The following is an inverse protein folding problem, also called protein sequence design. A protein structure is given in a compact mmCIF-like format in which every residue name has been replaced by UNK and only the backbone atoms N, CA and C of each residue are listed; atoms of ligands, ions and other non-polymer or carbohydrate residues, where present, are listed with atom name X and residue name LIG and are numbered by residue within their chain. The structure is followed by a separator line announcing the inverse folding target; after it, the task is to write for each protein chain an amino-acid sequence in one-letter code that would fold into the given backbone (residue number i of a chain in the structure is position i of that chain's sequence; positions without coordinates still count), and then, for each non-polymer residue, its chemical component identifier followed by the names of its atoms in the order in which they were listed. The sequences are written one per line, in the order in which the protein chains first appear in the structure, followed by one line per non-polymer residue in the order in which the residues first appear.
data_IF_891609945013
#
_entry.id   IF_891609945013
#
_cell.length_a   1.000
_cell.length_b   1.000
_cell.length_c   1.000
_cell.angle_alpha   90.00
_cell.angle_beta   90.00
_cell.angle_gamma   90.00
#
_symmetry.space_group_name_H-M   'P 1'
#
loop_
_entity.id
_entity.type
_entity.pdbx_description
1 polymer ?
#
# COMPACT_ATOMS: atom_id res chain seq x y z
N UNK A 1 2.21 29.83 26.67
CA UNK A 1 3.65 29.04 26.02
C UNK A 1 2.76 28.01 25.12
N UNK A 2 2.79 28.29 23.60
CA UNK A 2 2.71 26.90 22.78
C UNK A 2 3.19 26.06 22.76
N UNK A 3 3.57 24.93 23.25
CA UNK A 3 3.89 23.37 23.28
C UNK A 3 3.44 23.08 22.03
N UNK A 4 4.58 23.16 20.43
CA UNK A 4 4.68 22.56 19.65
C UNK A 4 4.54 21.42 20.06
N UNK A 5 3.57 20.32 20.80
CA UNK A 5 3.21 18.89 20.43
C UNK A 5 3.81 18.30 19.68
N UNK A 6 4.19 17.28 19.10
CA UNK A 6 4.24 16.52 17.71
C UNK A 6 3.22 16.19 17.48
N UNK A 7 2.73 16.27 16.24
CA UNK A 7 1.53 15.55 15.78
C UNK A 7 1.59 14.35 16.11
N UNK A 8 2.79 12.99 16.05
CA UNK A 8 3.09 11.65 16.77
C UNK A 8 2.77 12.13 18.13
N UNK A 9 3.05 12.62 18.88
CA UNK A 9 2.74 12.75 20.67
C UNK A 9 1.16 12.93 20.82
N UNK A 10 0.85 13.94 19.90
CA UNK A 10 -0.37 14.40 20.41
C UNK A 10 -1.75 13.26 19.60
N UNK A 11 -1.18 12.56 18.78
CA UNK A 11 -1.73 10.97 17.98
C UNK A 11 -1.98 10.22 19.76
N UNK A 12 -0.99 10.04 19.65
CA UNK A 12 -0.30 8.97 21.22
C UNK A 12 -1.37 9.40 22.42
N UNK A 13 -1.36 11.19 22.90
CA UNK A 13 -2.16 11.04 24.15
C UNK A 13 -3.33 11.12 23.91
N UNK A 14 -4.31 11.30 22.48
CA UNK A 14 -5.45 10.69 22.26
C UNK A 14 -5.74 9.60 22.29
N UNK A 15 -5.47 9.05 21.24
CA UNK A 15 -5.89 7.85 20.83
C UNK A 15 -5.54 6.48 22.16
N UNK A 16 -4.17 7.09 23.27
CA UNK A 16 -3.66 5.70 23.79
C UNK A 16 -3.25 4.29 23.44
N UNK A 17 -2.77 4.87 21.90
CA UNK A 17 -1.94 3.84 20.90
C UNK A 17 -0.43 4.36 20.66
N UNK A 18 0.51 3.21 20.92
CA UNK A 18 1.74 3.81 20.60
C UNK A 18 1.88 3.80 19.04
N UNK A 19 2.11 4.95 18.32
CA UNK A 19 2.45 5.22 17.10
C UNK A 19 3.18 4.57 15.81
N UNK A 20 4.11 3.67 16.45
CA UNK A 20 5.04 2.87 16.06
C UNK A 20 4.29 0.72 16.03
N UNK A 21 3.30 0.99 16.91
CA UNK A 21 2.55 -0.71 16.65
C UNK A 21 1.58 -0.31 15.41
N UNK A 22 0.94 1.01 15.11
CA UNK A 22 0.09 0.66 14.10
C UNK A 22 0.82 1.11 13.07
N UNK A 23 1.78 1.84 12.70
CA UNK A 23 2.69 1.87 11.76
C UNK A 23 2.78 0.43 11.56
N UNK A 24 3.12 -0.20 12.01
CA UNK A 24 3.77 -1.53 11.90
C UNK A 24 2.47 -2.55 11.23
N UNK A 25 1.26 -1.97 11.93
CA UNK A 25 0.14 -3.43 12.26
C UNK A 25 -0.35 -2.67 10.26
N UNK A 26 -0.44 -1.50 10.11
CA UNK A 26 -0.66 -1.20 8.87
C UNK A 26 0.38 -1.72 7.48
N UNK A 27 1.60 -1.45 7.72
CA UNK A 27 2.73 -1.85 7.11
C UNK A 27 2.09 -3.52 6.30
N UNK A 28 1.67 -4.48 7.52
CA UNK A 28 1.69 -5.70 7.26
C UNK A 28 -0.30 -6.14 6.99
N UNK A 29 -0.78 -5.16 6.98
CA UNK A 29 -2.12 -4.47 6.58
C UNK A 29 -2.01 -4.78 5.02
N UNK A 30 -1.07 -3.95 4.54
CA UNK A 30 -0.33 -3.05 3.16
C UNK A 30 0.32 -4.69 2.59
N UNK A 31 1.17 -5.18 2.75
CA UNK A 31 1.62 -5.93 2.49
C UNK A 31 0.38 -7.61 2.29
N UNK A 32 -0.31 -7.62 2.86
CA UNK A 32 -1.24 -8.73 2.64
C UNK A 32 -2.01 -8.33 2.00
N UNK A 33 -2.51 -7.17 1.46
CA UNK A 33 -3.57 -6.52 0.33
C UNK A 33 -2.41 -6.87 -1.32
N UNK A 34 -1.16 -6.97 -0.76
CA UNK A 34 -0.20 -7.10 -2.24
C UNK A 34 0.03 -8.29 -2.42
N UNK A 35 -0.08 -9.27 -1.52
CA UNK A 35 -0.04 -10.70 -1.84
C UNK A 35 -1.51 -11.01 -2.17
N UNK A 36 -2.35 -10.49 -1.68
CA UNK A 36 -3.74 -10.79 -2.11
C UNK A 36 -3.88 -10.30 -3.87
N UNK A 37 -3.44 -9.13 -3.79
CA UNK A 37 -3.59 -8.27 -5.10
C UNK A 37 -2.82 -9.16 -6.33
N UNK A 38 -1.48 -9.82 -6.03
CA UNK A 38 -1.17 -10.74 -7.24
C UNK A 38 -1.46 -12.11 -6.75
N UNK A 39 -2.16 -12.63 -6.08
CA UNK A 39 -2.64 -13.91 -5.83
C UNK A 39 -3.70 -13.48 -6.83
N UNK A 40 -4.73 -12.46 -6.97
CA UNK A 40 -6.00 -12.30 -7.81
C UNK A 40 -5.68 -12.18 -9.18
N UNK A 41 -4.31 -11.49 -9.15
CA UNK A 41 -3.52 -10.98 -10.83
C UNK A 41 -3.29 -12.61 -11.43
N UNK A 42 -2.77 -13.34 -10.63
CA UNK A 42 -2.12 -14.47 -10.95
C UNK A 42 -3.36 -15.64 -11.56
N UNK A 43 -4.58 -15.66 -10.67
CA UNK A 43 -5.90 -16.73 -10.90
C UNK A 43 -6.74 -15.96 -11.88
N UNK A 44 -6.53 -14.79 -11.74
CA UNK A 44 -7.84 -14.16 -12.45
C UNK A 44 -7.53 -13.03 -14.04
N UNK A 45 -6.45 -12.18 -13.33
CA UNK A 45 -6.17 -11.50 -14.02
C UNK A 45 -4.80 -12.04 -15.60
N UNK A 46 -4.36 -12.93 -14.93
CA UNK A 46 -3.26 -13.39 -16.80
C UNK A 46 -3.95 -14.15 -17.51
N UNK A 47 -5.26 -14.56 -16.48
CA UNK A 47 -6.31 -16.03 -17.69
C UNK A 47 -6.36 -14.82 -19.26
N UNK A 48 -6.80 -13.75 -18.75
CA UNK A 48 -7.38 -12.89 -19.69
C UNK A 48 -5.87 -12.46 -20.37
N UNK A 49 -5.20 -12.19 -20.37
CA UNK A 49 -3.83 -11.84 -21.23
C UNK A 49 -3.55 -13.02 -22.40
N UNK A 50 -3.92 -14.23 -21.61
CA UNK A 50 -3.32 -15.15 -22.35
C UNK A 50 -4.46 -15.65 -23.53
N UNK A 51 -6.24 -15.69 -22.68
CA UNK A 51 -6.86 -15.96 -23.63
C UNK A 51 -7.48 -15.14 -24.55
N UNK A 52 -7.56 -13.89 -24.21
CA UNK A 52 -8.51 -12.92 -25.09
C UNK A 52 -7.93 -11.45 -25.43
N UNK A 53 -7.55 -11.16 -26.45
CA UNK A 53 -7.09 -9.88 -26.97
C UNK A 53 -6.76 -8.97 -26.49
N UNK A 54 -6.34 -9.06 -24.72
CA UNK A 54 -5.49 -7.77 -24.02
C UNK A 54 -4.00 -7.65 -24.44
N UNK A 55 -3.84 -6.38 -24.72
CA UNK A 55 -2.92 -6.13 -25.54
C UNK A 55 -1.74 -5.80 -24.96
N UNK A 56 -0.10 -5.74 -25.34
CA UNK A 56 0.64 -5.21 -24.40
C UNK A 56 0.86 -4.20 -23.10
N UNK A 57 -0.09 -3.09 -23.57
CA UNK A 57 -0.27 -2.08 -23.27
C UNK A 57 -1.31 -2.13 -21.66
N UNK A 58 -1.76 -3.34 -21.56
CA UNK A 58 -2.99 -3.46 -20.53
C UNK A 58 -2.25 -3.92 -19.01
N UNK A 59 -0.79 -4.77 -19.73
CA UNK A 59 -0.07 -5.37 -18.82
C UNK A 59 1.00 -4.14 -18.51
N UNK A 60 1.39 -3.32 -19.16
CA UNK A 60 2.66 -2.16 -18.77
C UNK A 60 1.51 -1.33 -17.75
N UNK A 61 0.12 -0.85 -18.16
CA UNK A 61 -0.79 -0.30 -16.87
C UNK A 61 -0.97 -1.34 -15.53
N UNK A 62 -0.77 -2.29 -15.65
CA UNK A 62 -1.16 -2.96 -14.36
C UNK A 62 0.68 -2.79 -13.91
N UNK A 63 1.40 -3.46 -14.15
CA UNK A 63 2.97 -2.49 -13.83
C UNK A 63 3.11 -1.29 -13.41
N UNK A 64 2.69 -0.43 -13.89
CA UNK A 64 2.11 1.04 -13.92
C UNK A 64 1.64 1.25 -12.42
N UNK A 65 0.70 1.06 -12.41
CA UNK A 65 -0.41 1.09 -11.62
C UNK A 65 0.56 0.41 -9.75
N UNK A 66 1.45 -0.87 -10.29
CA UNK A 66 1.89 -1.57 -9.10
C UNK A 66 2.87 -0.43 -9.02
N UNK A 67 3.27 -0.18 -9.64
CA UNK A 67 4.74 1.08 -9.11
C UNK A 67 4.86 2.11 -8.29
N UNK A 68 3.65 2.55 -8.61
CA UNK A 68 2.40 3.92 -8.69
C UNK A 68 2.29 3.68 -6.90
N UNK A 69 1.67 1.91 -6.81
CA UNK A 69 1.49 1.57 -5.21
C UNK A 69 2.75 1.82 -4.77
N UNK A 70 3.29 0.93 -4.85
CA UNK A 70 5.07 1.11 -3.93
C UNK A 70 5.73 2.54 -3.81
N UNK A 71 5.50 3.47 -4.84
CA UNK A 71 6.05 4.76 -4.52
C UNK A 71 5.15 5.45 -3.32
N UNK A 72 3.14 5.70 -3.69
CA UNK A 72 2.70 5.74 -2.49
C UNK A 72 2.86 5.54 -1.11
N UNK A 73 3.10 4.08 -1.14
CA UNK A 73 3.89 3.59 0.30
C UNK A 73 5.07 3.99 0.55
N UNK A 74 5.86 4.35 0.19
CA UNK A 74 7.25 4.86 0.25
C UNK A 74 7.18 6.28 0.88
N UNK A 75 6.04 6.89 -0.11
CA UNK A 75 5.90 8.50 0.22
C UNK A 75 4.89 8.68 1.83
N UNK A 76 4.12 7.65 2.34
CA UNK A 76 3.13 7.47 3.30
C UNK A 76 4.09 7.19 4.59
N UNK A 77 5.34 6.56 4.18
CA UNK A 77 5.72 5.73 5.73
C UNK A 77 7.03 6.48 6.12
N UNK A 78 7.81 6.61 4.69
CA UNK A 78 9.42 7.92 5.03
C UNK A 78 9.47 8.87 5.22
N UNK A 79 8.39 9.55 4.45
CA UNK A 79 8.22 11.19 4.11
C UNK A 79 7.21 11.50 4.81
#
# INVERSE_FOLDING_TARGET
MSDKISPIESFSIASGIEPGLLKGLLGIILVAVFLLAYAWATQHGYKGVFYGNQSLLDYLKLVLSGAALLIMIVAFFVY
#
